data_IF_680569865825
#
_entry.id   IF_680569865825
#
_cell.length_a   1.000
_cell.length_b   1.000
_cell.length_c   1.000
_cell.angle_alpha   90.00
_cell.angle_beta   90.00
_cell.angle_gamma   90.00
#
_symmetry.space_group_name_H-M   'P 1'
#
loop_
_entity.id
_entity.type
_entity.pdbx_description
1 polymer ?
#
# COMPACT_ATOMS: atom_id res chain seq x y z
N UNK A 1 -22.02 1.02 -12.77
CA UNK A 1 -22.82 1.47 -11.34
C UNK A 1 -24.49 1.51 -11.91
N UNK A 2 -24.70 1.94 -13.18
CA UNK A 2 -26.53 2.14 -13.36
C UNK A 2 -27.14 0.64 -13.58
N UNK A 3 -26.49 -0.45 -13.38
CA UNK A 3 -27.45 -2.02 -13.65
C UNK A 3 -27.26 -2.10 -12.17
N UNK A 4 -26.48 -1.92 -10.99
CA UNK A 4 -26.49 -1.81 -9.84
C UNK A 4 -27.94 -1.29 -9.54
N UNK A 5 -28.63 0.50 -9.90
CA UNK A 5 -29.38 1.05 -9.59
C UNK A 5 -30.50 0.65 -9.99
N UNK A 6 -30.64 0.19 -11.04
CA UNK A 6 -31.81 -0.42 -12.11
C UNK A 6 -32.55 -2.24 -11.34
N UNK A 7 -31.45 -2.27 -10.77
CA UNK A 7 -31.51 -3.82 -10.24
C UNK A 7 -32.29 -3.48 -8.74
N UNK A 8 -31.84 -1.95 -8.03
CA UNK A 8 -32.53 -2.07 -6.62
C UNK A 8 -34.07 -1.17 -6.63
N UNK A 9 -34.36 -0.40 -8.07
CA UNK A 9 -35.61 0.00 -8.08
C UNK A 9 -36.46 -1.33 -8.64
N UNK A 10 -36.18 -2.31 -9.21
CA UNK A 10 -37.42 -3.28 -9.10
C UNK A 10 -37.21 -4.00 -7.98
N UNK A 11 -36.33 -3.90 -7.25
CA UNK A 11 -36.48 -5.12 -5.79
C UNK A 11 -36.72 -4.27 -4.39
N UNK A 12 -37.43 -3.58 -4.57
CA UNK A 12 -37.65 -2.57 -3.40
C UNK A 12 -37.91 -3.84 -2.11
N UNK A 13 -37.73 -4.70 -2.01
CA UNK A 13 -37.93 -5.56 -0.78
C UNK A 13 -36.74 -5.66 0.02
N UNK A 14 -35.63 -5.58 -0.78
CA UNK A 14 -34.35 -6.16 -0.31
C UNK A 14 -33.53 -4.92 1.04
N UNK A 15 -34.71 -3.58 1.00
CA UNK A 15 -34.19 -2.54 1.72
C UNK A 15 -32.53 -2.16 1.60
N UNK A 16 -32.26 -2.11 0.19
CA UNK A 16 -30.53 -1.74 0.42
C UNK A 16 -30.19 -0.16 -0.06
N UNK A 17 -29.85 0.05 0.83
CA UNK A 17 -29.98 1.60 0.51
C UNK A 17 -28.87 2.09 0.22
N UNK A 18 -28.83 3.19 -0.77
CA UNK A 18 -27.94 3.49 -1.56
C UNK A 18 -26.05 3.54 -1.53
N UNK A 19 -25.94 3.70 0.11
CA UNK A 19 -25.03 3.97 1.24
C UNK A 19 -24.32 2.39 1.16
N UNK A 20 -25.79 1.13 1.36
CA UNK A 20 -24.91 -0.24 1.25
C UNK A 20 -24.09 -0.72 -0.02
N UNK A 21 -24.58 -0.33 -1.04
CA UNK A 21 -23.99 -0.22 -2.05
C UNK A 21 -22.82 0.01 -2.73
N UNK A 22 -22.43 1.11 -2.11
CA UNK A 22 -20.79 1.60 -2.07
C UNK A 22 -20.04 1.16 -1.21
N UNK A 23 -20.61 0.63 -0.18
CA UNK A 23 -19.61 0.03 0.70
C UNK A 23 -18.89 -1.80 -0.03
N UNK A 24 -17.42 -1.41 0.20
CA UNK A 24 -17.07 -2.43 -0.04
C UNK A 24 -17.15 -3.48 0.92
N UNK A 25 -17.73 -4.58 0.38
CA UNK A 25 -17.76 -6.12 0.98
C UNK A 25 -16.55 -6.44 1.15
N UNK A 26 -15.69 -6.24 0.70
CA UNK A 26 -14.18 -6.84 1.05
C UNK A 26 -13.35 -6.26 2.18
N UNK A 27 -12.77 -7.21 3.05
CA UNK A 27 -11.96 -6.99 4.11
C UNK A 27 -10.65 -5.76 3.67
N UNK A 28 -10.08 -5.95 4.78
CA UNK A 28 -8.51 -4.72 4.64
C UNK A 28 -7.75 -5.49 3.75
N UNK A 29 -7.66 -6.88 3.88
CA UNK A 29 -6.66 -7.68 3.80
C UNK A 29 -6.99 -8.05 2.18
N UNK A 30 -8.26 -7.99 1.94
CA UNK A 30 -8.95 -8.15 0.41
C UNK A 30 -8.38 -7.30 -0.45
N UNK A 31 -8.91 -6.00 0.29
CA UNK A 31 -8.87 -5.39 -0.69
C UNK A 31 -7.73 -4.62 -0.56
N UNK A 32 -6.18 -4.70 -0.19
CA UNK A 32 -4.44 -4.82 -0.28
C UNK A 32 -4.62 -5.80 -1.18
N UNK A 33 -4.91 -6.98 -1.57
CA UNK A 33 -4.56 -7.82 -2.98
C UNK A 33 -5.16 -7.21 -3.90
N UNK A 34 -6.17 -6.84 -3.55
CA UNK A 34 -6.91 -6.69 -4.81
C UNK A 34 -6.45 -5.21 -5.60
N UNK A 35 -5.67 -4.18 -4.53
CA UNK A 35 -5.23 -3.05 -5.25
C UNK A 35 -4.24 -3.34 -5.40
N UNK A 36 -3.03 -4.32 -5.09
CA UNK A 36 -1.74 -5.27 -5.86
C UNK A 36 -1.79 -5.61 -7.00
N UNK A 37 -3.21 -6.41 -7.57
CA UNK A 37 -3.95 -6.63 -8.42
C UNK A 37 -3.87 -5.97 -9.68
N UNK A 38 -4.52 -4.69 -9.13
CA UNK A 38 -5.01 -4.04 -10.10
C UNK A 38 -3.71 -2.85 -10.65
N UNK A 39 -2.99 -3.09 -9.93
CA UNK A 39 -1.84 -2.39 -9.94
C UNK A 39 -1.63 -0.53 -9.25
N UNK A 40 -2.95 -0.63 -8.28
CA UNK A 40 -2.94 0.62 -8.28
C UNK A 40 -1.78 1.05 -7.39
N UNK A 41 -0.98 2.17 -7.54
CA UNK A 41 -0.26 2.84 -6.76
C UNK A 41 -0.46 2.39 -4.62
N UNK A 42 0.83 1.59 -4.49
CA UNK A 42 0.54 1.57 -3.12
C UNK A 42 1.20 2.54 -2.44
N UNK A 43 0.81 3.31 -1.33
CA UNK A 43 1.04 4.63 -0.78
C UNK A 43 2.49 4.68 -0.80
N UNK A 44 2.75 5.89 -1.48
CA UNK A 44 4.49 5.93 -0.85
C UNK A 44 4.96 6.29 0.28
N UNK A 45 6.16 5.88 0.23
CA UNK A 45 6.91 5.71 1.93
C UNK A 45 6.58 6.68 2.52
N UNK A 46 6.56 6.73 3.95
CA UNK A 46 5.87 8.15 4.93
C UNK A 46 7.31 8.78 5.41
N UNK A 47 8.80 8.37 4.92
CA UNK A 47 9.65 9.25 4.97
C UNK A 47 11.07 8.18 4.43
N UNK A 48 12.27 8.88 4.95
CA UNK A 48 13.42 8.38 3.77
C UNK A 48 13.71 6.88 4.17
N UNK A 49 13.31 6.97 5.30
CA UNK A 49 14.02 5.32 6.42
C UNK A 49 13.05 4.93 5.30
N UNK A 50 11.98 4.78 5.67
CA UNK A 50 11.26 3.78 4.76
C UNK A 50 11.05 3.43 3.44
N UNK A 51 11.97 4.55 2.68
CA UNK A 51 11.93 4.38 0.88
C UNK A 51 12.97 3.57 0.95
N UNK A 52 14.69 4.27 1.58
CA UNK A 52 15.67 3.43 1.87
C UNK A 52 15.49 1.86 2.54
N UNK A 53 14.43 1.50 3.00
CA UNK A 53 13.97 -0.43 3.78
C UNK A 53 13.21 -0.71 2.20
N UNK A 54 12.22 0.01 1.36
CA UNK A 54 11.51 -0.48 0.46
C UNK A 54 12.71 -0.99 -0.51
N UNK A 55 13.78 0.20 -0.94
CA UNK A 55 14.63 -0.23 -2.19
C UNK A 55 15.35 -1.56 -1.92
N UNK A 56 15.76 -1.09 -0.31
CA UNK A 56 17.17 -2.06 -0.14
C UNK A 56 16.20 -3.32 -0.01
N UNK A 57 14.87 -3.89 0.61
CA UNK A 57 14.15 -5.24 0.68
C UNK A 57 14.02 -5.54 -0.80
N UNK A 58 13.84 -4.99 -1.91
CA UNK A 58 13.38 -5.06 -3.25
C UNK A 58 14.69 -6.06 -3.64
N UNK A 59 15.49 -5.81 -3.27
CA UNK A 59 17.30 -6.72 -3.52
C UNK A 59 17.96 -7.96 -3.05
N UNK A 60 17.30 -7.99 -1.60
CA UNK A 60 17.72 -8.61 -0.67
C UNK A 60 16.38 -10.25 -0.86
N UNK A 61 16.42 -10.61 -1.59
CA UNK A 61 15.43 -11.45 -2.35
C UNK A 61 15.73 -12.89 -1.53
N UNK A 62 16.90 -13.09 -0.67
CA UNK A 62 17.40 -14.74 -0.42
C UNK A 62 17.56 -14.50 1.25
N UNK A 63 17.39 -13.13 1.88
CA UNK A 63 17.10 -13.14 3.12
C UNK A 63 16.02 -12.95 3.84
N UNK A 64 15.35 -13.73 4.68
CA UNK A 64 14.49 -13.89 5.18
C UNK A 64 14.03 -12.53 5.73
N UNK A 65 12.56 -12.16 6.01
CA UNK A 65 11.81 -10.53 5.97
C UNK A 65 12.64 -9.87 7.13
N UNK A 66 12.34 -11.05 8.16
CA UNK A 66 12.92 -9.99 10.19
C UNK A 66 13.88 -9.94 9.72
N UNK A 67 14.77 -10.42 8.92
CA UNK A 67 16.45 -10.03 9.01
C UNK A 67 16.93 -8.77 7.73
N UNK A 68 16.09 -9.19 6.69
CA UNK A 68 15.99 -7.85 6.05
C UNK A 68 15.80 -6.40 6.81
N UNK A 69 14.98 -6.26 7.29
CA UNK A 69 14.49 -4.94 8.34
C UNK A 69 15.43 -4.84 9.40
N UNK A 70 16.64 -5.93 9.92
CA UNK A 70 17.72 -5.64 11.07
C UNK A 70 18.57 -4.95 10.17
N UNK A 71 18.65 -5.39 9.01
CA UNK A 71 20.35 -4.88 8.43
C UNK A 71 19.85 -3.52 7.49
N UNK A 72 18.38 -2.87 7.22
CA UNK A 72 17.72 -1.88 6.88
C UNK A 72 18.47 -1.07 7.87
N UNK A 73 18.19 -1.11 9.15
CA UNK A 73 18.44 -0.54 9.84
C UNK A 73 19.52 -0.13 10.46
N UNK A 74 20.60 -1.53 10.63
CA UNK A 74 21.82 -1.21 10.65
C UNK A 74 23.00 -0.43 9.47
N UNK A 75 22.40 -0.73 8.62
CA UNK A 75 22.86 0.18 7.22
C UNK A 75 22.73 1.63 7.09
N UNK A 76 21.09 1.74 7.59
CA UNK A 76 21.42 3.42 7.51
C UNK A 76 21.80 4.01 8.32
N UNK A 77 22.27 3.55 9.41
CA UNK A 77 23.24 4.07 10.32
C UNK A 77 24.73 4.27 10.46
N UNK A 78 24.82 3.32 9.63
CA UNK A 78 26.51 3.44 8.10
C UNK A 78 26.27 4.82 7.67
N UNK A 79 24.75 4.94 7.28
CA UNK A 79 25.00 5.81 5.88
C UNK A 79 25.41 7.00 6.16
N UNK A 80 26.27 7.83 5.53
CA UNK A 80 26.67 9.13 5.65
C UNK A 80 25.95 10.57 5.58
N UNK A 81 25.70 11.41 5.87
CA UNK A 81 24.17 12.74 5.83
C UNK A 81 24.07 12.73 4.53
N UNK A 82 24.72 13.20 3.75
CA UNK A 82 24.67 12.81 2.30
C UNK A 82 24.00 11.98 1.20
N UNK A 83 24.10 10.64 1.95
CA UNK A 83 23.67 9.50 1.30
C UNK A 83 21.98 9.86 1.84
N UNK A 84 21.85 10.09 3.21
CA UNK A 84 20.65 9.80 3.70
C UNK A 84 19.67 11.30 3.09
N UNK A 85 20.56 12.60 3.00
CA UNK A 85 19.90 13.68 2.04
C UNK A 85 19.47 13.38 0.90
N UNK A 86 19.84 12.96 0.11
CA UNK A 86 19.34 12.01 -0.91
C UNK A 86 17.89 11.42 -0.94
N UNK A 87 17.63 10.82 0.41
CA UNK A 87 16.60 9.63 -0.14
C UNK A 87 15.36 10.78 0.84
N UNK A 88 15.99 11.62 1.61
CA UNK A 88 15.26 12.98 2.03
C UNK A 88 14.21 13.28 0.68
N UNK A 89 15.51 13.69 0.07
CA UNK A 89 15.02 14.55 -1.52
C UNK A 89 14.13 14.21 -2.25
N UNK A 90 14.72 12.75 -2.47
CA UNK A 90 13.34 11.62 -3.53
C UNK A 90 12.06 11.54 -2.52
N UNK A 91 11.73 11.01 -1.41
CA UNK A 91 10.96 10.82 -0.35
C UNK A 91 9.68 11.94 -0.26
N UNK A 92 10.43 13.40 -0.35
CA UNK A 92 9.74 14.42 -1.19
C UNK A 92 9.13 15.00 -2.19
N UNK A 93 9.33 14.36 -3.56
CA UNK A 93 9.15 14.28 -4.62
C UNK A 93 7.99 12.80 -4.87
#
# INVERSE_FOLDING_TARGET
>A
QEIMRDYIQKHPELNLSEEGITRSTLTKAERQLKDKFDGRPTKPPPNSYSLYCAELMANMKDVPSTERMVLCSQQWKLLSQKEKDAYHKKCDQ
#
